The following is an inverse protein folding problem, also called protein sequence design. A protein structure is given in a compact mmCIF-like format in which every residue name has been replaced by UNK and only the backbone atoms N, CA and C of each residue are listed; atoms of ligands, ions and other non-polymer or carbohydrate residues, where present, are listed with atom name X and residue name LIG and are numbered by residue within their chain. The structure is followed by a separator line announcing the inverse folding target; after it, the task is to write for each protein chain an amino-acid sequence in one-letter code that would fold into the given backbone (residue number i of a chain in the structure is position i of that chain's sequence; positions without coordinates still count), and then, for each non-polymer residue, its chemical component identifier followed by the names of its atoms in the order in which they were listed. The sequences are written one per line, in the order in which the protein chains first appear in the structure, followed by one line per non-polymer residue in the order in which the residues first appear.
data_IF_783646770705
#
_entry.id   IF_783646770705
#
_cell.length_a   1.000
_cell.length_b   1.000
_cell.length_c   1.000
_cell.angle_alpha   90.00
_cell.angle_beta   90.00
_cell.angle_gamma   90.00
#
_symmetry.space_group_name_H-M   'P 1'
#
loop_
_entity.id
_entity.type
_entity.pdbx_description
1 polymer ?
#
# COMPACT_ATOMS: atom_id res chain seq x y z
N UNK A 1 -6.12 29.21 19.75
CA UNK A 1 -7.32 27.71 20.86
C UNK A 1 -7.84 27.43 20.44
N UNK A 2 -8.37 27.47 18.99
CA UNK A 2 -9.29 26.66 17.76
C UNK A 2 -8.18 25.97 17.36
N UNK A 3 -7.11 25.96 16.95
CA UNK A 3 -5.75 25.11 16.68
C UNK A 3 -5.77 24.01 17.27
N UNK A 4 -5.54 24.47 18.81
CA UNK A 4 -5.22 23.16 19.41
C UNK A 4 -6.64 22.46 20.18
N UNK A 5 -7.67 23.10 19.64
CA UNK A 5 -9.18 22.07 19.89
C UNK A 5 -9.05 20.82 18.66
N UNK A 6 -8.73 21.87 17.91
CA UNK A 6 -9.26 20.76 16.55
C UNK A 6 -7.33 19.77 16.34
N UNK A 7 -6.71 19.78 17.06
CA UNK A 7 -5.58 18.67 17.13
C UNK A 7 -5.72 17.79 18.65
N UNK A 8 -6.26 18.59 19.29
CA UNK A 8 -7.12 17.91 20.88
C UNK A 8 -7.79 16.90 20.06
N UNK A 9 -9.09 17.19 19.30
CA UNK A 9 -10.05 16.24 18.55
C UNK A 9 -9.36 15.22 17.80
N UNK A 10 -8.71 15.79 16.98
CA UNK A 10 -7.59 14.99 15.91
C UNK A 10 -7.30 13.81 16.91
N UNK A 11 -6.46 14.18 18.06
CA UNK A 11 -5.55 13.00 18.62
C UNK A 11 -6.71 11.95 19.51
N UNK A 12 -8.09 12.44 19.89
CA UNK A 12 -8.00 11.64 20.74
C UNK A 12 -9.47 10.77 19.49
N UNK A 13 -9.78 11.26 18.64
CA UNK A 13 -10.65 10.44 17.38
C UNK A 13 -9.74 8.94 17.20
N UNK A 14 -8.54 9.02 17.06
CA UNK A 14 -7.50 8.50 16.89
C UNK A 14 -6.82 7.36 17.82
N UNK A 15 -7.23 7.35 18.74
CA UNK A 15 -7.02 5.84 19.85
C UNK A 15 -7.31 4.65 19.09
N UNK A 16 -6.99 3.87 18.23
CA UNK A 16 -6.73 2.60 17.62
C UNK A 16 -6.04 1.51 18.19
N UNK A 17 -6.47 0.51 18.53
CA UNK A 17 -5.55 -0.56 18.69
C UNK A 17 -4.30 -0.18 17.43
N UNK A 18 -3.54 -0.44 17.89
CA UNK A 18 -2.82 -0.50 16.55
C UNK A 18 -2.12 -2.58 16.28
N UNK A 19 -2.61 -2.55 15.09
CA UNK A 19 -2.91 -4.29 14.41
C UNK A 19 -1.34 -4.41 15.02
N UNK A 20 -0.98 -5.52 15.42
CA UNK A 20 -0.18 -6.48 15.22
C UNK A 20 0.52 -6.88 14.03
N UNK A 21 0.98 -7.22 13.23
CA UNK A 21 1.88 -7.91 12.16
C UNK A 21 3.23 -9.03 12.72
N UNK A 22 2.90 -10.18 12.45
CA UNK A 22 3.85 -11.10 12.93
C UNK A 22 4.02 -11.89 12.17
N UNK A 23 5.29 -12.30 11.43
CA UNK A 23 5.76 -13.64 10.69
C UNK A 23 7.20 -14.17 11.59
N UNK A 24 6.64 -15.55 12.01
CA UNK A 24 7.96 -16.70 12.18
C UNK A 24 7.99 -17.93 11.43
N UNK A 25 9.50 -17.72 11.12
CA UNK A 25 9.80 -18.92 10.34
C UNK A 25 10.86 -19.82 11.18
N UNK A 26 10.73 -21.05 11.28
CA UNK A 26 11.39 -22.23 11.88
C UNK A 26 12.52 -22.89 11.51
N UNK A 27 13.82 -23.27 11.47
CA UNK A 27 14.32 -24.39 10.88
C UNK A 27 14.57 -25.49 11.79
N UNK A 28 13.82 -26.51 11.30
CA UNK A 28 14.20 -27.69 12.21
C UNK A 28 15.80 -28.73 12.24
N UNK A 29 15.43 -29.92 12.86
CA UNK A 29 17.19 -30.33 13.13
C UNK A 29 17.57 -30.99 11.88
N UNK A 30 16.65 -31.10 10.89
CA UNK A 30 17.35 -32.21 9.71
C UNK A 30 17.37 -30.45 9.10
N UNK A 31 16.85 -29.39 8.60
CA UNK A 31 17.49 -28.51 7.95
C UNK A 31 18.44 -27.64 8.50
N UNK A 32 18.89 -27.80 10.22
CA UNK A 32 19.93 -27.48 10.43
C UNK A 32 21.20 -28.12 9.98
N UNK A 33 20.94 -29.66 10.36
CA UNK A 33 21.72 -30.30 9.71
C UNK A 33 22.19 -30.39 8.40
N UNK A 34 21.35 -30.27 7.44
CA UNK A 34 21.58 -29.62 6.27
C UNK A 34 22.10 -28.54 5.74
N UNK A 35 22.30 -27.53 6.11
CA UNK A 35 22.77 -25.93 6.59
C UNK A 35 24.40 -26.53 6.96
N UNK A 36 24.90 -27.03 7.83
CA UNK A 36 25.69 -27.46 8.43
C UNK A 36 27.13 -27.97 7.72
N UNK A 37 25.95 -29.19 7.64
CA UNK A 37 26.65 -30.12 5.58
C UNK A 37 27.19 -28.96 4.83
N UNK A 38 26.51 -28.42 4.43
CA UNK A 38 26.35 -27.45 2.96
C UNK A 38 27.55 -26.18 3.71
N UNK A 39 27.29 -25.99 4.55
CA UNK A 39 28.42 -24.68 5.02
C UNK A 39 29.51 -25.42 5.23
N UNK A 40 30.02 -26.89 5.60
CA UNK A 40 31.46 -27.57 5.38
C UNK A 40 31.85 -27.32 4.40
N UNK A 41 30.83 -27.97 3.76
CA UNK A 41 31.36 -28.10 1.80
C UNK A 41 31.51 -26.85 0.93
N UNK A 42 31.18 -26.00 1.47
CA UNK A 42 31.66 -24.68 0.92
C UNK A 42 32.89 -23.90 1.87
N UNK A 43 33.49 -24.65 2.54
CA UNK A 43 34.65 -23.58 3.29
C UNK A 43 35.57 -24.06 2.21
N UNK A 44 36.11 -22.62 2.20
CA UNK A 44 36.93 -22.44 0.79
C UNK A 44 36.36 -22.05 -0.37
N UNK A 45 35.29 -21.78 -0.78
CA UNK A 45 34.83 -21.17 -1.43
C UNK A 45 33.21 -20.12 -1.00
N UNK A 46 34.25 -18.86 -1.32
CA UNK A 46 33.45 -17.31 -1.05
C UNK A 46 31.82 -17.24 -1.59
N UNK A 47 31.95 -17.97 -3.32
CA UNK A 47 30.79 -17.32 -3.66
C UNK A 47 29.57 -18.37 -3.20
N UNK A 48 30.08 -19.50 -3.44
CA UNK A 48 28.99 -20.80 -2.93
C UNK A 48 28.12 -20.31 -1.08
N UNK A 49 29.50 -20.21 -0.18
CA UNK A 49 28.84 -19.65 1.00
C UNK A 49 28.13 -18.92 0.88
N UNK A 50 28.30 -17.27 0.07
CA UNK A 50 27.00 -16.06 -0.20
C UNK A 50 26.16 -16.51 -0.37
N UNK A 51 26.09 -17.63 -1.84
CA UNK A 51 24.70 -18.02 -1.92
C UNK A 51 23.89 -19.26 -0.83
N UNK A 52 24.73 -19.97 -0.05
CA UNK A 52 24.39 -20.74 1.47
C UNK A 52 23.69 -19.63 2.25
N UNK A 53 24.23 -18.67 2.30
CA UNK A 53 24.14 -17.88 3.38
C UNK A 53 22.48 -16.77 2.67
N UNK A 54 22.39 -16.69 1.87
CA UNK A 54 21.56 -15.88 1.16
C UNK A 54 20.32 -16.62 1.37
N UNK A 55 20.17 -18.37 1.00
CA UNK A 55 19.26 -18.95 0.89
C UNK A 55 18.97 -19.29 2.10
N UNK A 56 19.66 -19.20 3.52
CA UNK A 56 19.42 -19.19 5.02
C UNK A 56 19.00 -18.06 5.70
N UNK A 57 18.57 -17.21 5.24
CA UNK A 57 18.61 -15.35 5.54
C UNK A 57 17.30 -15.52 5.87
N UNK A 58 16.99 -16.39 6.99
CA UNK A 58 15.60 -16.01 7.75
C UNK A 58 15.06 -14.37 8.40
N UNK A 59 16.22 -13.75 8.99
CA UNK A 59 16.40 -12.60 9.37
C UNK A 59 15.52 -11.39 8.24
N UNK A 60 16.16 -11.57 7.27
CA UNK A 60 15.84 -10.84 6.18
C UNK A 60 14.22 -10.90 5.14
N UNK A 61 13.79 -12.38 5.06
CA UNK A 61 12.85 -12.86 4.93
C UNK A 61 11.58 -12.62 6.17
N UNK A 62 11.83 -12.29 7.08
CA UNK A 62 10.57 -12.26 8.44
C UNK A 62 10.61 -10.95 8.18
N UNK A 63 11.75 -9.83 7.81
CA UNK A 63 11.45 -8.46 8.04
C UNK A 63 10.80 -8.30 6.78
N UNK A 64 11.00 -8.37 5.88
CA UNK A 64 10.55 -8.03 4.56
C UNK A 64 8.82 -8.78 4.11
N UNK A 65 8.81 -10.04 5.19
CA UNK A 65 7.12 -10.27 4.56
C UNK A 65 6.61 -9.24 5.42
N UNK A 66 6.96 -8.68 6.89
CA UNK A 66 6.03 -7.91 7.64
C UNK A 66 6.35 -6.17 7.09
N UNK A 67 7.30 -5.89 5.73
CA UNK A 67 7.09 -4.50 5.35
C UNK A 67 6.30 -4.98 4.40
N UNK A 68 6.18 -5.60 3.54
CA UNK A 68 5.46 -6.05 2.30
C UNK A 68 3.95 -6.45 3.18
N UNK A 69 3.40 -6.37 4.18
CA UNK A 69 2.23 -6.56 4.44
C UNK A 69 1.92 -4.83 4.94
N UNK A 70 2.92 -4.12 5.09
CA UNK A 70 2.76 -2.28 5.55
C UNK A 70 2.32 -1.96 3.65
N UNK A 71 3.33 -1.99 2.76
CA UNK A 71 2.86 -1.91 1.27
C UNK A 71 1.92 -2.13 0.62
N UNK A 72 1.48 -3.42 1.29
CA UNK A 72 -0.30 -3.91 0.89
C UNK A 72 -1.03 -2.76 1.31
N UNK A 73 -1.23 -2.77 2.50
CA UNK A 73 -2.12 -1.85 3.77
C UNK A 73 -2.01 -0.05 2.62
N UNK A 74 -0.39 0.98 2.65
CA UNK A 74 -0.18 1.56 2.07
C UNK A 74 -1.21 1.87 0.80
N UNK A 75 -1.12 0.68 -0.34
CA UNK A 75 -1.60 0.70 -1.33
C UNK A 75 -3.43 0.46 -1.46
N UNK A 76 -3.90 -0.17 -0.07
CA UNK A 76 -4.68 -0.30 -0.03
C UNK A 76 -5.66 1.26 0.68
N UNK A 77 -4.72 1.78 1.39
CA UNK A 77 -5.13 3.49 1.71
C UNK A 77 -5.92 4.38 0.69
N UNK A 78 -4.51 4.03 -0.18
CA UNK A 78 -4.32 5.02 -0.95
C UNK A 78 -5.30 4.82 -2.31
N UNK A 79 -5.79 3.51 -3.03
CA UNK A 79 -6.57 3.57 -3.52
C UNK A 79 -8.03 2.78 -3.15
N UNK A 80 -7.96 2.74 -1.95
CA UNK A 80 -9.55 2.33 -1.44
C UNK A 80 -10.03 3.61 -0.18
N UNK A 81 -8.92 4.34 0.09
CA UNK A 81 -9.12 5.13 1.38
C UNK A 81 -9.33 4.23 2.81
N UNK A 82 -8.96 3.15 2.60
CA UNK A 82 -9.35 2.13 3.54
C UNK A 82 -8.52 0.60 3.57
N UNK A 83 -8.78 -0.37 4.71
CA UNK A 83 -8.29 -1.51 4.71
C UNK A 83 -9.45 -1.95 5.78
N UNK A 84 -9.79 -2.94 5.35
CA UNK A 84 -9.93 -4.22 6.10
C UNK A 84 -9.25 -5.10 7.31
N UNK A 85 -8.99 -6.02 8.13
CA UNK A 85 -8.59 -7.08 8.46
C UNK A 85 -9.52 -8.08 8.84
N UNK A 86 -9.29 -9.06 8.04
CA UNK A 86 -10.27 -10.24 8.16
C UNK A 86 -9.75 -11.07 8.13
N UNK A 87 -10.03 -12.47 8.55
CA UNK A 87 -9.73 -13.90 8.32
C UNK A 87 -9.02 -14.56 7.28
N UNK A 88 -9.52 -13.74 5.83
CA UNK A 88 -8.87 -14.18 4.76
C UNK A 88 -7.71 -13.75 4.59
N UNK A 89 -7.30 -12.20 5.32
CA UNK A 89 -6.16 -11.65 4.37
C UNK A 89 -5.03 -11.76 6.11
N UNK A 90 -5.53 -12.17 7.52
CA UNK A 90 -4.79 -11.75 8.46
C UNK A 90 -5.19 -12.75 9.10
N UNK A 91 -4.41 -14.11 8.86
CA UNK A 91 -4.65 -15.71 9.43
C UNK A 91 -4.53 -15.53 11.23
N UNK A 92 -5.45 -15.71 11.69
CA UNK A 92 -5.65 -15.94 13.25
C UNK A 92 -5.99 -14.66 14.06
N UNK A 93 -5.96 -13.73 13.77
CA UNK A 93 -6.10 -12.18 14.13
C UNK A 93 -7.57 -11.49 13.24
N UNK A 94 -8.80 -11.61 13.76
CA UNK A 94 -9.96 -10.94 13.13
C UNK A 94 -10.15 -9.83 13.53
N UNK A 95 -10.87 -8.29 13.79
CA UNK A 95 -11.27 -7.61 14.06
C UNK A 95 -12.30 -7.06 12.80
N UNK A 96 -12.45 -7.66 12.10
CA UNK A 96 -13.32 -7.13 11.01
C UNK A 96 -13.82 -5.74 10.76
N UNK A 97 -12.65 -5.02 11.12
CA UNK A 97 -12.74 -3.82 11.46
C UNK A 97 -12.19 -2.70 10.19
N UNK A 98 -13.09 -1.87 9.65
CA UNK A 98 -12.27 -0.88 8.58
C UNK A 98 -11.61 -0.56 9.19
N UNK A 99 -10.77 0.08 8.81
CA UNK A 99 -9.49 1.05 8.89
C UNK A 99 -9.58 1.86 7.64
N UNK A 100 -10.05 3.39 8.02
CA UNK A 100 -9.88 4.41 6.93
C UNK A 100 -9.42 5.32 7.60
N UNK A 101 -8.58 5.60 6.42
CA UNK A 101 -7.89 7.34 6.03
C UNK A 101 -8.31 8.47 6.64
N UNK A 102 -9.44 8.19 6.97
CA UNK A 102 -10.25 9.76 7.32
C UNK A 102 -10.43 10.44 6.15
N UNK A 103 -10.77 10.02 4.97
CA UNK A 103 -10.80 10.41 3.89
C UNK A 103 -12.05 11.32 3.64
N UNK A 104 -12.54 12.85 3.24
CA UNK A 104 -13.72 13.55 3.17
C UNK A 104 -14.89 12.49 1.95
N UNK A 105 -16.26 11.89 2.52
CA UNK A 105 -16.81 11.65 0.96
C UNK A 105 -16.77 12.28 -0.24
N UNK A 106 -17.10 13.61 0.12
CA UNK A 106 -16.91 14.60 -1.21
C UNK A 106 -15.66 14.15 -1.29
N UNK A 107 -14.41 13.48 -1.31
CA UNK A 107 -13.25 13.28 -2.53
C UNK A 107 -12.94 11.96 -2.44
N UNK A 108 -14.16 11.36 -2.97
CA UNK A 108 -14.84 10.00 -3.40
C UNK A 108 -15.58 10.13 -4.60
N UNK A 109 -14.92 10.35 -5.86
CA UNK A 109 -15.33 10.62 -7.03
C UNK A 109 -15.70 9.67 -8.05
N UNK A 110 -15.92 9.80 -8.87
CA UNK A 110 -16.79 8.86 -10.39
C UNK A 110 -16.31 8.74 -11.49
N UNK A 111 -16.16 8.43 -12.41
CA UNK A 111 -15.86 8.75 -13.95
C UNK A 111 -17.21 8.88 -14.39
N UNK A 112 -17.41 9.60 -14.95
CA UNK A 112 -18.61 10.09 -16.24
C UNK A 112 -19.20 8.92 -16.87
N UNK A 113 -18.26 7.96 -17.35
CA UNK A 113 -18.29 7.11 -18.26
C UNK A 113 -17.10 6.31 -17.63
N UNK A 114 -17.39 5.15 -17.96
CA UNK A 114 -16.82 3.91 -17.84
C UNK A 114 -15.88 3.92 -18.46
N UNK A 115 -14.29 3.63 -18.20
CA UNK A 115 -13.00 3.91 -18.88
C UNK A 115 -12.61 3.01 -19.98
N UNK A 116 -13.55 1.96 -19.97
CA UNK A 116 -13.33 0.37 -20.57
C UNK A 116 -14.15 0.92 -21.87
N UNK A 117 -15.59 1.66 -21.99
CA UNK A 117 -16.01 2.28 -22.90
C UNK A 117 -15.21 3.39 -23.77
N UNK A 118 -14.30 2.50 -24.64
CA UNK A 118 -13.33 3.56 -25.30
C UNK A 118 -13.94 4.56 -26.45
N UNK A 119 -15.16 4.11 -26.49
CA UNK A 119 -15.55 5.54 -27.82
C UNK A 119 -16.42 6.37 -27.11
N UNK A 120 -16.98 6.31 -25.96
CA UNK A 120 -17.68 7.57 -25.22
C UNK A 120 -16.84 8.31 -23.78
N UNK A 121 -16.33 7.20 -23.17
CA UNK A 121 -14.94 7.82 -22.42
C UNK A 121 -14.10 8.96 -22.23
N UNK A 122 -14.33 9.35 -21.51
CA UNK A 122 -13.10 10.71 -21.86
C UNK A 122 -12.28 10.58 -20.17
N UNK A 123 -11.88 10.44 -20.02
CA UNK A 123 -10.50 10.03 -18.44
C UNK A 123 -9.73 10.99 -18.51
N UNK A 124 -9.61 11.46 -19.32
CA UNK A 124 -8.27 13.17 -19.29
C UNK A 124 -9.45 14.27 -18.57
N UNK A 125 -10.98 14.35 -19.21
CA UNK A 125 -11.71 15.30 -18.84
C UNK A 125 -12.32 15.04 -17.27
N UNK A 126 -12.05 13.52 -16.97
CA UNK A 126 -12.50 13.05 -15.28
C UNK A 126 -11.50 13.35 -14.46
N UNK A 127 -10.34 13.56 -14.78
CA UNK A 127 -8.91 13.92 -14.18
C UNK A 127 -9.12 15.39 -13.66
N UNK A 128 -9.43 16.07 -14.93
CA UNK A 128 -9.35 17.67 -14.73
C UNK A 128 -10.70 18.31 -14.34
N UNK A 129 -11.80 17.85 -14.04
CA UNK A 129 -12.50 17.72 -13.24
C UNK A 129 -12.44 17.72 -12.15
N UNK A 130 -11.58 16.56 -11.94
CA UNK A 130 -11.06 16.26 -10.26
C UNK A 130 -10.27 17.48 -9.57
N UNK A 131 -9.44 17.19 -10.27
CA UNK A 131 -7.98 18.52 -10.26
C UNK A 131 -8.71 20.21 -9.71
N UNK A 132 -10.04 20.36 -10.89
CA UNK A 132 -10.42 21.64 -10.83
C UNK A 132 -11.38 21.68 -9.01
N UNK A 133 -11.69 20.79 -8.94
CA UNK A 133 -12.95 20.56 -7.82
C UNK A 133 -11.51 20.38 -6.27
N UNK A 134 -10.99 20.19 -6.54
CA UNK A 134 -9.39 19.64 -5.36
C UNK A 134 -9.00 21.27 -5.40
N UNK A 135 -9.02 22.12 -6.53
CA UNK A 135 -8.32 23.62 -6.08
C UNK A 135 -9.51 24.63 -5.37
N UNK A 136 -10.60 23.89 -5.92
CA UNK A 136 -11.66 25.01 -5.46
C UNK A 136 -11.71 25.06 -4.36
N UNK A 137 -11.31 23.69 -3.33
CA UNK A 137 -11.19 23.60 -1.83
C UNK A 137 -9.77 24.10 -1.30
N UNK A 138 -8.93 24.67 -2.03
CA UNK A 138 -7.50 24.99 -1.71
C UNK A 138 -6.17 23.52 -2.16
N UNK A 139 -7.05 22.77 -2.56
CA UNK A 139 -5.77 21.88 -2.69
C UNK A 139 -5.21 21.43 -3.99
N UNK A 140 -3.52 21.74 -4.00
CA UNK A 140 -2.93 21.71 -5.31
C UNK A 140 -2.47 19.78 -5.93
N UNK A 141 -3.42 19.74 -6.45
CA UNK A 141 -3.04 18.00 -6.77
C UNK A 141 -1.57 17.94 -7.88
N UNK A 142 -0.71 17.29 -7.71
CA UNK A 142 0.22 17.32 -8.68
C UNK A 142 0.51 15.65 -9.32
N UNK A 143 0.07 14.83 -8.54
CA UNK A 143 0.28 13.40 -8.78
C UNK A 143 -1.22 12.42 -9.03
N UNK A 144 -1.81 11.98 -10.04
CA UNK A 144 -2.30 11.07 -10.42
C UNK A 144 -1.47 9.75 -10.32
N UNK A 145 -2.09 8.68 -9.26
CA UNK A 145 -1.86 7.29 -9.58
C UNK A 145 -2.69 6.34 -9.66
N UNK A 146 -2.48 5.68 -10.78
CA UNK A 146 -3.22 4.67 -10.71
C UNK A 146 -2.33 2.99 -11.81
N UNK A 147 -3.01 2.42 -12.05
CA UNK A 147 -1.80 1.03 -12.51
C UNK A 147 -1.89 1.43 -13.75
N UNK A 148 -1.14 0.43 -14.41
CA UNK A 148 -0.92 0.29 -15.45
C UNK A 148 -2.11 -0.43 -16.51
N UNK A 149 -3.34 -1.12 -15.92
CA UNK A 149 -4.21 -1.68 -16.81
C UNK A 149 -4.72 -0.68 -17.23
N UNK A 150 -5.64 0.24 -16.15
CA UNK A 150 -6.20 1.14 -16.01
C UNK A 150 -5.51 2.87 -17.46
N UNK A 151 -4.34 2.94 -17.36
CA UNK A 151 -3.50 3.69 -17.82
C UNK A 151 -3.61 3.10 -19.55
N UNK A 152 -3.88 1.77 -19.88
CA UNK A 152 -4.11 1.37 -20.97
C UNK A 152 -5.24 1.82 -21.31
N UNK A 153 -6.08 1.32 -20.62
CA UNK A 153 -7.92 1.70 -21.26
C UNK A 153 -7.74 3.91 -21.51
N UNK A 154 -7.28 4.38 -20.49
CA UNK A 154 -7.39 5.82 -20.39
C UNK A 154 -6.53 5.95 -21.96
N UNK A 155 -5.35 5.44 -22.84
CA UNK A 155 -4.81 5.67 -23.73
C UNK A 155 -5.62 5.44 -25.08
N UNK A 156 -6.30 4.40 -24.58
CA UNK A 156 -7.93 3.76 -25.96
C UNK A 156 -8.67 4.72 -26.08
N UNK A 157 -9.12 5.37 -25.45
CA UNK A 157 -10.19 6.14 -25.30
C UNK A 157 -10.59 7.24 -26.71
N UNK A 158 -11.46 7.18 -27.14
CA UNK A 158 -10.97 8.30 -28.88
C UNK A 158 -11.29 9.37 -28.45
N UNK A 159 -11.87 9.87 -27.56
CA UNK A 159 -11.64 11.39 -27.00
C UNK A 159 -10.51 11.97 -26.52
N UNK A 160 -9.55 11.16 -25.87
CA UNK A 160 -8.36 11.46 -25.17
C UNK A 160 -7.08 11.38 -26.41
N UNK A 161 -7.37 10.22 -27.62
CA UNK A 161 -6.76 10.39 -28.75
C UNK A 161 -7.07 11.82 -29.79
N UNK A 162 -8.25 12.23 -29.48
CA UNK A 162 -8.40 13.24 -30.64
C UNK A 162 -7.74 14.67 -29.75
N UNK A 163 -8.03 14.98 -28.39
CA UNK A 163 -7.47 15.86 -27.16
C UNK A 163 -5.78 15.96 -28.11
N UNK A 164 -5.25 14.81 -27.16
CA UNK A 164 -3.76 14.59 -27.90
C UNK A 164 -3.32 15.07 -28.83
N UNK A 165 -3.30 14.25 -29.68
CA UNK A 165 -3.38 14.78 -31.29
C UNK A 165 -3.82 15.73 -31.90
N UNK A 166 -4.60 16.81 -31.46
CA UNK A 166 -5.16 18.08 -32.02
C UNK A 166 -4.05 18.97 -31.43
N UNK A 167 -3.73 18.55 -30.08
CA UNK A 167 -2.69 19.41 -29.27
C UNK A 167 -1.49 19.37 -29.86
N UNK A 168 -1.05 18.62 -29.96
CA UNK A 168 0.44 17.97 -31.06
C UNK A 168 0.65 18.43 -32.37
N UNK A 169 -0.79 18.89 -33.32
CA UNK A 169 -1.09 18.99 -34.66
C UNK A 169 -0.35 18.36 -35.40
N UNK A 170 0.10 16.86 -34.86
CA UNK A 170 0.24 15.59 -36.12
C UNK A 170 -0.97 14.88 -35.93
N UNK A 171 -1.22 15.05 -37.40
CA UNK A 171 -2.94 13.66 -37.99
C UNK A 171 -2.21 12.01 -38.47
N UNK A 172 -1.05 11.99 -38.13
CA UNK A 172 0.18 11.07 -38.32
C UNK A 172 -0.30 9.99 -36.97
N UNK A 173 -0.23 8.41 -36.71
CA UNK A 173 0.18 7.55 -35.78
C UNK A 173 0.51 7.41 -34.58
N UNK A 174 0.58 8.66 -33.80
CA UNK A 174 1.14 8.78 -32.41
C UNK A 174 0.71 8.00 -31.52
N UNK A 175 1.95 7.07 -31.25
CA UNK A 175 2.32 6.21 -29.62
C UNK A 175 1.42 7.18 -28.71
N UNK A 176 0.43 7.10 -28.13
CA UNK A 176 -0.02 7.69 -27.02
C UNK A 176 0.82 6.92 -26.15
N UNK A 177 2.22 7.57 -25.29
CA UNK A 177 2.67 7.03 -24.14
C UNK A 177 2.20 7.89 -23.02
N UNK A 178 2.65 7.99 -21.87
CA UNK A 178 2.87 8.09 -20.63
C UNK A 178 3.48 9.60 -20.67
N UNK A 179 4.73 9.95 -21.41
CA UNK A 179 5.30 10.90 -21.30
C UNK A 179 4.12 11.81 -22.27
N UNK A 180 3.97 11.67 -23.38
CA UNK A 180 2.88 12.43 -24.28
C UNK A 180 1.74 12.72 -23.50
N UNK A 181 1.00 12.23 -22.67
CA UNK A 181 0.07 12.70 -22.00
C UNK A 181 0.50 13.59 -21.16
N UNK A 182 1.69 13.51 -20.20
CA UNK A 182 1.87 14.52 -19.30
C UNK A 182 2.68 15.46 -19.57
N UNK A 183 2.93 15.92 -21.16
CA UNK A 183 3.03 16.89 -21.45
C UNK A 183 2.12 17.32 -21.71
N UNK A 184 0.79 16.68 -22.37
CA UNK A 184 -0.30 17.31 -22.69
C UNK A 184 -0.96 18.09 -21.29
N UNK A 185 -1.20 17.46 -20.08
CA UNK A 185 -1.65 18.06 -19.17
C UNK A 185 -0.53 19.36 -18.34
N UNK A 186 0.70 19.12 -19.08
CA UNK A 186 0.96 20.52 -18.36
C UNK A 186 1.15 21.56 -19.18
N UNK A 187 0.67 21.72 -20.41
CA UNK A 187 0.06 22.57 -21.08
C UNK A 187 -1.21 22.61 -20.75
N UNK A 188 -1.87 22.47 -20.34
CA UNK A 188 -3.60 22.66 -20.16
C UNK A 188 -3.45 23.52 -18.53
N UNK A 189 -4.00 24.78 -18.58
CA UNK A 189 -4.34 25.92 -17.69
C UNK A 189 -4.56 25.08 -16.54
N UNK A 190 -5.68 24.29 -16.52
CA UNK A 190 -6.49 23.51 -15.48
C UNK A 190 -5.08 22.60 -14.73
N UNK A 191 -4.92 21.71 -15.79
CA UNK A 191 -4.12 20.43 -14.68
C UNK A 191 -2.42 21.21 -15.30
N UNK A 192 -2.05 22.36 -14.73
CA UNK A 192 -0.51 22.40 -14.80
C UNK A 192 0.31 21.58 -13.99
N UNK A 193 1.38 21.23 -14.26
CA UNK A 193 2.23 20.77 -12.98
C UNK A 193 1.70 19.25 -12.64
N UNK A 194 0.61 18.99 -13.37
CA UNK A 194 0.18 17.15 -12.91
C UNK A 194 0.76 16.42 -13.37
N UNK A 195 1.14 15.13 -13.06
CA UNK A 195 1.86 14.00 -13.72
C UNK A 195 0.92 12.76 -13.37
N UNK A 196 1.38 11.95 -14.24
CA UNK A 196 0.25 10.85 -14.01
C UNK A 196 1.40 9.41 -13.57
N UNK A 197 1.41 9.12 -12.61
CA UNK A 197 2.58 8.11 -12.01
C UNK A 197 2.05 6.52 -12.14
N UNK A 198 2.72 5.48 -12.70
CA UNK A 198 1.95 4.44 -13.11
C UNK A 198 2.61 3.34 -11.81
N UNK A 199 1.93 2.55 -10.92
CA UNK A 199 1.99 1.45 -10.19
C UNK A 199 1.85 0.12 -10.94
N UNK A 200 2.61 -0.71 -10.48
CA UNK A 200 2.41 -2.48 -10.68
C UNK A 200 2.55 -3.03 -9.37
N UNK A 201 1.93 -2.68 -8.59
CA UNK A 201 2.31 -3.82 -7.26
C UNK A 201 2.11 -5.35 -7.09
N UNK A 202 2.63 -5.98 -7.03
CA UNK A 202 2.05 -7.57 -7.06
C UNK A 202 2.56 -8.11 -6.08
N UNK A 203 2.58 -8.59 -4.98
CA UNK A 203 2.66 -9.42 -3.83
C UNK A 203 2.39 -10.38 -3.82
N UNK A 204 3.33 -11.68 -3.51
CA UNK A 204 3.40 -12.96 -3.82
C UNK A 204 2.48 -13.60 -2.54
N UNK A 205 1.31 -14.16 -2.05
CA UNK A 205 0.78 -14.57 -0.86
C UNK A 205 1.32 -16.17 -1.16
N UNK A 206 1.62 -16.89 0.34
CA UNK A 206 1.62 -18.48 0.53
C UNK A 206 0.42 -18.56 0.86
N UNK A 207 -0.43 -19.54 1.06
CA UNK A 207 -1.67 -19.89 1.65
C UNK A 207 -1.00 -21.25 2.48
N UNK A 208 -1.61 -21.49 3.64
CA UNK A 208 -1.54 -22.39 4.58
C UNK A 208 -0.84 -24.13 3.67
N UNK A 209 -1.50 -23.97 2.24
CA UNK A 209 -1.35 -25.52 1.98
C UNK A 209 0.13 -25.21 1.07
N UNK A 210 1.08 -24.26 1.11
CA UNK A 210 1.68 -23.70 0.86
C UNK A 210 1.74 -23.42 -1.10
N UNK A 211 0.81 -22.98 -1.61
CA UNK A 211 0.46 -22.52 -2.65
C UNK A 211 0.50 -21.09 -2.91
N UNK A 212 1.43 -20.78 -3.86
CA UNK A 212 1.61 -19.12 -4.10
C UNK A 212 0.70 -18.84 -5.49
N UNK A 213 0.29 -17.72 -4.59
CA UNK A 213 -0.78 -16.63 -5.66
C UNK A 213 -0.09 -15.04 -5.59
N UNK A 214 -0.42 -14.76 -7.14
CA UNK A 214 -0.07 -13.16 -7.52
C UNK A 214 -1.08 -12.31 -7.28
N UNK A 215 -1.02 -11.35 -6.25
CA UNK A 215 -2.22 -10.67 -5.76
C UNK A 215 -1.39 -8.98 -6.53
N UNK A 216 -2.65 -8.34 -6.71
CA UNK A 216 -2.28 -6.53 -6.85
C UNK A 216 -2.88 -5.78 -5.19
N UNK A 217 -2.06 -5.34 -4.91
CA UNK A 217 -3.06 -4.92 -3.46
C UNK A 217 -3.68 -3.41 -3.91
N UNK A 218 -3.24 -2.88 -5.24
CA UNK A 218 -4.52 -1.92 -5.32
C UNK A 218 -5.64 -2.41 -6.08
N UNK A 219 -6.84 -1.11 -5.58
CA UNK A 219 -8.01 -1.64 -6.20
C UNK A 219 -8.03 -1.26 -8.46
N UNK A 220 -8.38 -1.98 -8.80
CA UNK A 220 -8.26 -2.57 -10.27
C UNK A 220 -9.15 -1.20 -10.88
N UNK A 221 -10.02 -0.86 -10.25
CA UNK A 221 -10.88 0.72 -11.04
C UNK A 221 -10.32 1.83 -10.47
N UNK A 222 -9.76 2.06 -9.66
CA UNK A 222 -9.78 2.88 -8.62
C UNK A 222 -8.24 4.01 -8.98
N UNK A 223 -8.06 5.05 -9.36
CA UNK A 223 -7.15 6.29 -9.27
C UNK A 223 -7.05 7.11 -8.38
N UNK A 224 -5.63 7.17 -8.14
CA UNK A 224 -5.59 8.26 -6.91
C UNK A 224 -4.99 9.55 -7.13
N UNK A 225 -5.41 10.69 -6.30
CA UNK A 225 -4.78 12.12 -6.69
C UNK A 225 -4.48 12.62 -5.37
N UNK A 226 -3.33 13.35 -5.61
CA UNK A 226 -2.48 13.41 -4.53
C UNK A 226 -1.46 14.90 -4.65
N UNK A 227 -1.47 15.29 -3.70
CA UNK A 227 -0.36 16.58 -3.84
C UNK A 227 1.19 16.25 -3.63
N UNK A 228 1.37 15.22 -2.91
CA UNK A 228 2.78 15.06 -2.90
C UNK A 228 2.88 12.84 -3.10
N UNK A 229 3.95 12.63 -3.66
CA UNK A 229 4.08 11.10 -3.54
C UNK A 229 4.30 10.82 -1.70
N UNK A 230 5.15 11.68 -0.76
CA UNK A 230 4.79 11.09 0.26
C UNK A 230 4.08 11.89 1.32
N UNK A 231 2.86 10.87 0.85
CA UNK A 231 1.45 11.24 1.53
C UNK A 231 1.39 10.66 2.98
N UNK A 232 2.36 9.92 3.81
CA UNK A 232 1.97 9.40 4.68
C UNK A 232 3.01 8.66 5.30
N UNK A 233 2.90 7.98 6.68
CA UNK A 233 4.11 7.57 7.14
C UNK A 233 3.42 6.42 7.98
N UNK A 234 4.53 5.69 8.79
CA UNK A 234 4.20 4.73 9.34
C UNK A 234 4.30 5.14 11.05
N UNK A 235 2.88 4.76 11.61
CA UNK A 235 2.67 5.07 12.91
C UNK A 235 3.03 4.09 14.00
N UNK A 236 4.09 3.77 14.79
CA UNK A 236 3.83 2.46 15.44
C UNK A 236 4.25 2.90 16.56
N UNK A 237 3.85 1.62 17.62
CA UNK A 237 3.81 1.61 19.22
C UNK A 237 4.51 0.24 20.05
N UNK A 238 4.93 0.66 21.11
CA UNK A 238 5.81 -0.76 21.69
C UNK A 238 5.12 -1.91 21.58
N UNK A 239 6.18 -2.50 21.59
CA UNK A 239 6.19 -4.30 21.06
C UNK A 239 6.49 -4.78 22.87
N UNK A 240 5.29 -5.47 23.27
CA UNK A 240 5.57 -6.19 24.70
C UNK A 240 6.97 -6.97 24.97
N UNK A 241 7.52 -7.85 23.80
CA UNK A 241 8.92 -8.32 23.78
C UNK A 241 10.30 -7.41 24.05
N UNK A 242 9.60 -6.47 22.89
CA UNK A 242 11.16 -5.37 23.42
C UNK A 242 11.34 -4.82 24.03
N UNK A 243 10.45 -4.39 25.43
CA UNK A 243 10.43 -4.63 26.80
C UNK A 243 10.45 -5.08 27.91
N UNK A 244 10.49 -6.46 27.64
CA UNK A 244 10.21 -7.71 28.64
C UNK A 244 12.20 -7.88 28.79
N UNK A 245 12.67 -7.67 29.84
CA UNK A 245 14.38 -8.51 30.28
C UNK A 245 14.00 -10.11 30.39
N UNK A 246 13.38 -10.63 30.39
CA UNK A 246 13.04 -12.30 30.15
C UNK A 246 12.87 -12.37 28.89
N UNK A 247 12.35 -12.02 28.10
CA UNK A 247 12.44 -12.49 26.81
C UNK A 247 13.59 -11.99 26.08
N UNK A 248 14.85 -10.68 26.43
CA UNK A 248 15.73 -10.90 25.74
C UNK A 248 17.06 -11.54 26.11
N UNK A 249 16.85 -12.55 27.73
CA UNK A 249 17.53 -12.85 27.70
C UNK A 249 17.91 -14.26 27.05
N UNK A 250 16.43 -15.00 26.80
CA UNK A 250 15.92 -16.06 26.20
C UNK A 250 16.09 -16.06 24.81
N UNK A 251 16.32 -14.46 23.83
CA UNK A 251 16.07 -14.63 22.48
C UNK A 251 17.39 -13.85 22.17
N UNK A 252 18.37 -13.73 21.14
CA UNK A 252 18.74 -12.77 20.42
C UNK A 252 17.96 -11.71 19.59
N UNK A 253 18.36 -10.40 19.96
CA UNK A 253 17.26 -9.49 19.44
C UNK A 253 17.46 -8.71 18.72
N UNK A 254 17.00 -7.80 17.56
CA UNK A 254 17.40 -6.95 16.93
C UNK A 254 15.99 -5.91 16.05
N UNK A 255 16.26 -4.75 16.91
CA UNK A 255 15.21 -3.76 16.16
C UNK A 255 16.04 -3.15 15.04
N UNK A 256 14.99 -3.06 13.89
CA UNK A 256 14.94 -2.42 12.36
C UNK A 256 13.90 -1.43 12.63
N UNK A 257 14.39 -0.33 11.66
CA UNK A 257 13.40 0.74 11.72
C UNK A 257 12.34 0.46 12.97
N UNK A 258 10.83 0.14 12.75
CA UNK A 258 9.77 0.07 13.32
C UNK A 258 9.49 -1.64 13.84
N UNK A 259 10.46 -2.57 13.05
CA UNK A 259 10.43 -3.70 13.05
C UNK A 259 11.07 -4.91 14.32
N UNK A 260 10.48 -5.57 15.17
CA UNK A 260 11.62 -5.98 16.26
C UNK A 260 11.28 -7.62 15.73
N UNK A 261 12.66 -7.88 15.50
CA UNK A 261 13.09 -9.19 15.27
C UNK A 261 13.89 -10.13 16.20
N UNK A 262 13.54 -10.80 16.66
CA UNK A 262 13.95 -11.87 17.26
C UNK A 262 14.29 -13.29 17.10
N UNK A 263 15.44 -14.11 17.36
CA UNK A 263 15.76 -15.35 17.36
C UNK A 263 16.19 -16.01 18.48
N UNK A 264 15.63 -17.40 18.53
CA UNK A 264 15.77 -18.39 20.05
C UNK A 264 15.43 -20.00 19.38
N UNK A 265 16.28 -21.21 20.37
CA UNK A 265 16.06 -21.92 19.98
C UNK A 265 15.12 -22.74 21.43
N UNK A 266 14.31 -23.63 20.44
CA UNK A 266 13.58 -25.03 21.59
C UNK A 266 14.44 -26.35 21.56
N UNK A 267 14.77 -26.52 22.82
CA UNK A 267 15.55 -27.86 22.58
C UNK A 267 14.66 -29.05 22.43
N UNK A 268 13.84 -29.47 22.61
CA UNK A 268 12.86 -30.57 22.32
C UNK A 268 11.45 -30.83 22.17
N UNK A 269 11.40 -30.97 20.91
CA UNK A 269 12.27 -31.12 19.43
C UNK A 269 13.29 -30.09 19.66
N UNK A 270 14.34 -30.34 18.81
CA UNK A 270 14.85 -29.22 18.61
C UNK A 270 14.73 -28.41 17.36
N UNK A 271 14.46 -26.77 17.89
CA UNK A 271 13.88 -25.78 16.56
C UNK A 271 14.43 -24.28 16.77
N UNK A 272 14.88 -24.15 15.61
CA UNK A 272 15.17 -22.56 15.67
C UNK A 272 13.84 -21.71 14.93
N UNK A 273 14.03 -20.76 15.90
CA UNK A 273 12.60 -19.89 15.49
C UNK A 273 13.34 -18.44 15.55
N UNK A 274 13.25 -17.93 14.19
CA UNK A 274 13.34 -16.65 13.72
C UNK A 274 11.77 -15.82 13.21
N UNK A 275 11.49 -14.63 14.41
CA UNK A 275 10.38 -14.17 14.16
C UNK A 275 10.84 -12.55 14.36
N UNK A 276 9.53 -11.65 13.21
CA UNK A 276 9.71 -10.38 13.03
C UNK A 276 8.41 -9.96 13.57
N UNK A 277 8.01 -9.32 14.28
CA UNK A 277 7.09 -8.42 14.89
C UNK A 277 6.87 -6.74 14.63
N UNK A 278 5.56 -6.40 14.37
CA UNK A 278 5.21 -4.80 14.63
C UNK A 278 3.91 -4.82 14.85
N UNK A 279 3.83 -3.87 15.71
CA UNK A 279 2.81 -2.87 16.25
C UNK A 279 2.51 -1.56 15.24
N UNK A 280 2.39 -1.30 14.23
CA UNK A 280 1.73 -0.43 13.11
C UNK A 280 1.03 -0.34 12.60
N UNK A 281 0.59 0.98 11.92
CA UNK A 281 -0.55 1.17 10.93
C UNK A 281 0.11 2.09 9.98
N UNK A 282 0.28 1.94 8.97
CA UNK A 282 -0.16 3.35 7.81
C UNK A 282 -0.32 4.47 7.94
N UNK A 283 -0.39 5.73 7.78
CA UNK A 283 -1.15 6.81 8.44
C UNK A 283 -0.78 7.96 7.30
N UNK A 284 -2.39 8.28 6.65
CA UNK A 284 -2.31 9.52 5.45
C UNK A 284 -2.06 10.79 6.77
N UNK A 285 -1.20 11.91 6.36
CA UNK A 285 -0.55 13.07 6.80
C UNK A 285 -1.97 13.95 6.86
N UNK A 286 -2.50 13.99 5.26
CA UNK A 286 -3.75 14.88 5.17
C UNK A 286 -4.58 14.11 3.64
N UNK A 287 -5.92 13.80 4.80
CA UNK A 287 -6.94 12.65 3.86
C UNK A 287 -7.50 13.87 3.35
N UNK A 288 -7.66 15.24 3.21
CA UNK A 288 -8.61 16.23 2.73
C UNK A 288 -8.30 16.56 1.61
N UNK A 289 -6.70 16.42 1.50
CA UNK A 289 -6.02 16.58 0.36
C UNK A 289 -5.58 15.28 -0.53
N UNK A 290 -6.52 14.24 -0.07
CA UNK A 290 -6.35 13.15 -1.10
C UNK A 290 -7.61 12.86 -1.70
N UNK A 291 -7.53 12.96 -3.30
CA UNK A 291 -9.09 12.08 -3.37
C UNK A 291 -9.30 10.69 -4.57
N UNK A 292 -10.32 10.17 -4.12
CA UNK A 292 -9.99 8.81 -4.94
C UNK A 292 -10.70 9.08 -6.24
N UNK A 293 -10.72 8.38 -7.48
CA UNK A 293 -11.93 7.91 -8.46
C UNK A 293 -12.03 6.72 -8.70
N UNK A 294 -13.47 6.12 -9.01
CA UNK A 294 -13.79 5.08 -9.59
C UNK A 294 -13.63 5.45 -10.98
N UNK A 295 -13.02 4.38 -11.98
CA UNK A 295 -12.99 4.61 -13.43
C UNK A 295 -14.25 3.81 -14.09
N UNK A 296 -14.67 2.86 -13.17
CA UNK A 296 -15.61 1.85 -14.07
C UNK A 296 -17.05 2.45 -13.80
N UNK A 297 -17.61 3.97 -13.56
CA UNK A 297 -18.62 4.67 -13.42
C UNK A 297 -19.46 3.90 -12.06
N UNK A 298 -19.31 3.30 -11.65
CA UNK A 298 -19.69 2.46 -10.28
C UNK A 298 -19.93 3.66 -9.26
N UNK A 299 -21.38 3.71 -8.12
CA UNK A 299 -21.44 4.11 -7.62
C UNK A 299 -20.34 3.88 -6.47
N UNK A 300 -20.36 4.65 -5.10
CA UNK A 300 -19.04 4.43 -4.18
C UNK A 300 -20.57 3.29 -3.09
N UNK A 301 -20.47 2.23 -2.77
CA UNK A 301 -21.11 1.77 -1.85
C UNK A 301 -21.42 2.22 -0.40
N UNK A 302 -22.02 2.25 0.51
CA UNK A 302 -22.54 2.75 2.06
C UNK A 302 -21.74 1.51 2.34
N UNK A 303 -21.10 1.10 3.14
CA UNK A 303 -20.09 0.73 3.98
C UNK A 303 -18.55 -0.61 3.15
N UNK A 304 -18.45 0.38 2.19
CA UNK A 304 -16.92 0.37 1.73
C UNK A 304 -16.44 0.94 2.58
N UNK A 305 -16.68 2.04 3.33
CA UNK A 305 -15.94 3.35 3.79
C UNK A 305 -16.65 3.63 4.99
N UNK A 306 -17.54 2.74 5.86
CA UNK A 306 -18.34 3.30 6.86
C UNK A 306 -17.61 3.61 8.34
N UNK A 307 -16.64 4.66 8.75
CA UNK A 307 -16.43 4.77 10.15
C UNK A 307 -18.00 4.91 10.47
N UNK A 308 -18.20 3.62 11.35
CA UNK A 308 -19.33 3.66 12.49
C UNK A 308 -18.92 5.33 12.98
N UNK A 309 -19.38 6.10 12.59
CA UNK A 309 -20.27 7.26 13.68
C UNK A 309 -20.45 6.51 14.79
N UNK A 310 -20.23 6.35 15.86
CA UNK A 310 -20.78 5.96 16.71
C UNK A 310 -21.39 7.20 17.56
N UNK A 311 -22.80 7.36 16.49
CA UNK A 311 -23.89 8.14 17.25
C UNK A 311 -24.65 7.14 18.12
N UNK A 312 -24.35 6.65 19.47
CA UNK A 312 -25.39 6.45 20.68
C UNK A 312 -24.26 6.83 21.84
N UNK A 313 -24.85 8.18 21.88
CA UNK A 313 -25.20 8.85 23.24
C UNK A 313 -24.24 7.99 24.93
N UNK A 314 -23.59 8.97 25.02
CA UNK A 314 -23.50 9.41 26.86
C UNK A 314 -22.69 10.77 26.67
#
# INVERSE_FOLDING_TARGET
IISLFILIHYIESRRRLLPKTAVKRGMNESDWNEYQQLSRDCEGDSDLKSILDLAFKDQDFVYNAVRGRFEWWCMQLMSKGGFILNSSNNNGIVTEEFVGCGMPNENKKVAAVDWSKSTTADGLQDIEDTVVAASAEGVTIKYVVMRKDRFALLKKQKAVIEKVRGWINQKEKLTISKKVINEYLAAQENTEGVQIVLVSPSVRIENAAHQRTTVNPWEAANICFLEDLQCGDVQHGPIAAEHSVEYKKKASTLKKDFVFISKWSELEPFKEWTKAEANAIPVINDPDAMYIMKTDGQAWTEGEDTEKTDEEGY
#
